data_IF_899610558602
#
_entry.id   IF_899610558602
#
_cell.length_a   1.000
_cell.length_b   1.000
_cell.length_c   1.000
_cell.angle_alpha   90.00
_cell.angle_beta   90.00
_cell.angle_gamma   90.00
#
_symmetry.space_group_name_H-M   'P 1'
#
loop_
_entity.id
_entity.type
_entity.pdbx_description
1 polymer ?
#
# COMPACT_ATOMS: atom_id res chain seq x y z
N UNK A 1 15.65 -19.41 3.04
CA UNK A 1 14.63 -18.45 2.53
C UNK A 1 14.23 -18.55 1.34
N UNK A 2 12.92 -18.48 1.30
CA UNK A 2 12.65 -17.65 -0.15
C UNK A 2 12.79 -16.53 -0.47
N UNK A 3 13.19 -15.63 -1.49
CA UNK A 3 13.31 -14.49 -1.87
C UNK A 3 12.42 -14.03 -1.70
N UNK A 4 11.86 -12.14 -1.12
CA UNK A 4 11.12 -12.13 -1.18
C UNK A 4 10.92 -11.81 -2.52
N UNK A 5 9.78 -11.60 -3.12
CA UNK A 5 8.75 -11.93 -4.67
C UNK A 5 9.13 -10.76 -4.56
N UNK A 6 9.67 -10.06 -6.07
CA UNK A 6 9.77 -8.32 -6.64
C UNK A 6 8.30 -8.32 -6.76
N UNK A 7 8.08 -6.79 -6.51
CA UNK A 7 6.60 -6.44 -6.51
C UNK A 7 6.19 -6.74 -8.50
N UNK A 8 5.18 -7.02 -8.79
CA UNK A 8 4.76 -6.92 -9.80
C UNK A 8 5.23 -6.00 -10.96
N UNK A 9 6.04 -6.11 -11.80
CA UNK A 9 6.78 -5.08 -12.60
C UNK A 9 5.61 -3.31 -13.05
N UNK A 10 4.65 -4.15 -12.97
CA UNK A 10 3.69 -2.81 -13.55
C UNK A 10 3.68 -1.91 -12.44
N UNK A 11 3.45 -2.42 -10.90
CA UNK A 11 3.00 -1.78 -10.23
C UNK A 11 4.32 -1.70 -8.96
N UNK A 12 5.59 -1.98 -9.39
CA UNK A 12 6.96 -0.96 -9.38
C UNK A 12 6.86 0.67 -9.16
N UNK A 13 6.00 1.25 -8.73
CA UNK A 13 5.78 2.82 -9.13
C UNK A 13 6.89 3.29 -8.40
N UNK A 14 7.32 4.42 -9.36
CA UNK A 14 8.43 5.22 -8.41
C UNK A 14 7.99 6.52 -7.58
N UNK A 15 8.65 6.44 -6.25
CA UNK A 15 7.68 6.74 -5.26
C UNK A 15 6.89 5.80 -4.40
N UNK A 16 6.60 4.97 -4.69
CA UNK A 16 5.89 4.09 -3.89
C UNK A 16 6.73 3.72 -2.71
N UNK A 17 6.05 3.98 -1.22
CA UNK A 17 5.93 3.97 0.41
C UNK A 17 5.68 2.81 0.48
N UNK A 18 4.86 1.84 -0.02
CA UNK A 18 4.15 1.32 0.49
C UNK A 18 3.86 0.08 -0.25
N UNK A 19 4.20 -1.07 0.52
CA UNK A 19 4.32 -2.70 -0.02
C UNK A 19 2.98 -3.14 0.28
N UNK A 20 2.28 -4.03 -0.47
CA UNK A 20 1.10 -4.74 -0.19
C UNK A 20 1.42 -6.09 -0.54
N UNK A 21 0.54 -7.12 0.05
CA UNK A 21 0.88 -8.44 -0.37
C UNK A 21 -0.84 -9.23 -0.37
N UNK A 22 -0.93 -9.44 -1.90
CA UNK A 22 -2.56 -9.79 -2.09
C UNK A 22 -2.48 -10.70 -2.79
N UNK A 23 -3.26 -11.78 -2.75
CA UNK A 23 -2.65 -13.45 -3.27
C UNK A 23 -1.48 -13.84 -3.46
N UNK A 24 -0.36 -13.53 -2.21
CA UNK A 24 1.34 -13.88 -2.55
C UNK A 24 1.52 -12.68 -3.18
N UNK A 25 0.90 -12.12 -4.00
CA UNK A 25 1.82 -11.09 -5.19
C UNK A 25 1.83 -9.74 -4.82
N UNK A 26 3.19 -8.97 -4.81
CA UNK A 26 3.61 -8.27 -3.97
C UNK A 26 3.55 -6.94 -4.90
N UNK A 27 2.90 -5.43 -4.19
CA UNK A 27 2.29 -4.13 -5.24
C UNK A 27 3.53 -3.09 -4.55
N UNK A 28 3.89 -2.31 -5.11
CA UNK A 28 4.71 -1.11 -4.45
C UNK A 28 3.46 0.19 -4.89
N UNK A 29 3.23 0.88 -4.24
CA UNK A 29 1.94 1.48 -4.29
C UNK A 29 2.47 2.81 -3.73
N UNK A 30 2.07 3.98 -3.32
CA UNK A 30 1.75 5.01 -3.05
C UNK A 30 0.89 5.04 -1.71
N UNK A 31 0.98 5.44 -0.56
CA UNK A 31 0.24 5.00 0.53
C UNK A 31 -0.77 6.18 0.26
N UNK A 32 -0.51 7.34 0.05
CA UNK A 32 -1.30 8.45 0.15
C UNK A 32 -2.76 8.12 -0.35
N UNK A 33 -2.63 7.39 -1.59
CA UNK A 33 -4.06 7.22 -2.65
C UNK A 33 -5.01 6.30 -1.64
N UNK A 34 -4.49 5.64 -0.47
CA UNK A 34 -5.11 4.83 0.78
C UNK A 34 -5.07 5.79 2.13
N UNK A 35 -4.76 6.51 2.22
CA UNK A 35 -5.05 7.26 3.91
C UNK A 35 -5.81 8.35 3.26
N UNK A 36 -6.05 8.95 2.39
CA UNK A 36 -6.11 10.12 2.08
C UNK A 36 -7.94 10.29 2.41
N UNK A 37 -8.77 9.48 1.54
CA UNK A 37 -9.97 9.18 1.85
C UNK A 37 -10.34 7.96 2.41
N UNK A 38 -9.66 7.37 3.29
CA UNK A 38 -10.02 6.29 3.71
C UNK A 38 -9.66 6.52 5.42
N UNK A 39 -10.37 6.34 6.40
CA UNK A 39 -10.63 6.26 7.93
C UNK A 39 -9.80 5.23 8.81
N UNK A 40 -10.21 4.12 7.60
CA UNK A 40 -9.74 3.06 7.94
C UNK A 40 -8.09 2.57 7.67
N UNK A 41 -7.96 3.20 6.33
CA UNK A 41 -6.42 2.96 5.96
C UNK A 41 -5.69 3.70 6.84
N UNK A 42 -5.90 4.96 6.66
CA UNK A 42 -5.22 5.98 7.76
C UNK A 42 -5.03 5.73 9.25
N UNK A 43 -5.65 4.77 10.03
CA UNK A 43 -5.84 4.11 11.29
C UNK A 43 -4.18 3.32 10.96
N UNK A 44 -4.46 2.44 9.64
CA UNK A 44 -3.89 1.62 9.67
C UNK A 44 -2.20 1.61 9.28
N UNK A 45 -2.43 2.43 8.54
CA UNK A 45 -1.07 2.82 8.19
C UNK A 45 -0.32 3.88 8.56
N UNK A 46 -0.70 4.70 9.09
CA UNK A 46 -0.02 5.70 9.94
C UNK A 46 -1.15 5.75 11.82
N UNK A 47 -1.72 5.27 12.12
CA UNK A 47 -1.81 4.45 13.56
C UNK A 47 -3.23 5.69 14.09
N UNK A 48 -3.48 5.21 15.25
CA UNK A 48 -4.86 5.23 16.18
C UNK A 48 -4.96 6.79 15.93
N UNK A 49 -4.19 7.62 16.32
CA UNK A 49 -3.97 9.22 16.72
C UNK A 49 -3.72 9.73 15.06
N UNK A 50 -3.74 9.33 14.06
CA UNK A 50 -3.65 10.01 12.82
C UNK A 50 -4.86 10.87 12.62
N UNK A 51 -5.01 11.89 13.09
CA UNK A 51 -6.00 12.72 12.89
C UNK A 51 -5.76 13.26 11.51
N UNK A 52 -6.62 14.54 10.95
CA UNK A 52 -6.64 15.17 9.77
C UNK A 52 -5.41 15.73 9.62
N UNK A 53 -4.60 16.35 10.71
CA UNK A 53 -2.79 16.83 10.69
C UNK A 53 -1.77 15.85 10.43
N UNK A 54 -2.25 14.59 9.67
CA UNK A 54 -1.56 13.33 9.11
C UNK A 54 -1.49 13.48 7.79
N UNK A 55 -2.65 14.49 7.34
CA UNK A 55 -2.07 15.20 5.75
C UNK A 55 -0.75 16.04 5.99
N UNK A 56 -0.59 16.25 6.60
CA UNK A 56 0.47 17.34 6.18
C UNK A 56 1.95 17.06 7.37
N UNK A 57 1.81 15.49 8.16
CA UNK A 57 3.06 14.70 8.28
C UNK A 57 4.46 14.13 7.19
N UNK A 58 5.23 14.80 6.76
CA UNK A 58 6.26 13.20 6.30
C UNK A 58 5.90 12.38 7.41
N UNK A 59 5.33 11.78 8.27
CA UNK A 59 5.31 10.88 8.90
C UNK A 59 5.78 9.78 8.35
N UNK A 60 5.95 8.45 8.47
CA UNK A 60 6.28 7.41 7.83
C UNK A 60 5.35 6.36 7.64
N UNK A 61 5.31 6.01 6.83
CA UNK A 61 3.94 4.59 7.03
C UNK A 61 4.27 3.80 7.97
N UNK A 62 4.00 3.55 9.26
CA UNK A 62 4.10 2.45 10.26
C UNK A 62 3.83 0.58 9.78
N UNK A 63 2.89 0.42 8.52
CA UNK A 63 2.84 -0.80 8.07
C UNK A 63 3.03 -0.96 6.53
N UNK A 64 4.15 -1.99 6.33
CA UNK A 64 4.31 -2.62 4.67
C UNK A 64 4.86 -1.23 4.22
N UNK A 65 5.85 -0.51 5.40
CA UNK A 65 7.18 0.09 4.56
C UNK A 65 8.35 0.01 3.87
N UNK A 66 8.51 -1.88 4.12
CA UNK A 66 9.10 -2.55 3.38
C UNK A 66 8.57 -4.07 2.59
N UNK A 67 9.87 -4.11 1.57
CA UNK A 67 9.50 -5.20 0.74
C UNK A 67 9.47 -6.83 1.77
N UNK A 68 10.12 -6.55 2.39
CA UNK A 68 10.31 -7.86 4.16
C UNK A 68 9.02 -8.04 4.95
N UNK A 69 8.65 -7.14 5.08
CA UNK A 69 7.03 -6.49 5.69
C UNK A 69 5.82 -6.02 5.34
N UNK A 70 5.57 -6.79 4.28
CA UNK A 70 4.49 -6.10 3.30
C UNK A 70 3.11 -5.82 4.25
N UNK A 71 2.34 -5.38 4.15
CA UNK A 71 0.51 -5.38 4.35
C UNK A 71 0.06 -6.03 4.14
N UNK A 72 -0.40 -7.46 4.49
CA UNK A 72 -1.08 -8.54 4.05
C UNK A 72 -2.91 -7.95 3.26
N UNK A 73 -3.45 -8.13 2.34
CA UNK A 73 -4.78 -7.72 2.33
C UNK A 73 -5.18 -9.63 1.89
N UNK A 74 -5.92 -9.71 3.06
CA UNK A 74 -6.55 -10.90 2.74
C UNK A 74 -8.25 -10.53 2.06
N UNK A 75 -9.29 -11.70 1.78
CA UNK A 75 -9.97 -11.76 1.08
C UNK A 75 -10.13 -10.90 0.00
N UNK A 76 -9.58 -10.57 -0.69
CA UNK A 76 -9.40 -9.88 -2.04
C UNK A 76 -8.72 -10.74 -3.34
N UNK A 77 -9.11 -10.92 -4.27
CA UNK A 77 -8.38 -11.25 -5.81
C UNK A 77 -7.74 -9.90 -5.91
N UNK A 78 -6.64 -10.79 -6.77
CA UNK A 78 -5.65 -10.19 -6.85
C UNK A 78 -5.72 -9.18 -8.30
N UNK A 79 -6.65 -9.85 -9.07
CA UNK A 79 -7.17 -9.35 -10.34
C UNK A 79 -7.85 -8.00 -10.08
N UNK A 80 -8.59 -7.99 -9.07
CA UNK A 80 -10.15 -6.75 -8.47
C UNK A 80 -9.12 -6.09 -8.17
N UNK A 81 -7.82 -6.05 -7.15
CA UNK A 81 -6.89 -5.25 -6.79
C UNK A 81 -6.11 -4.62 -7.89
N UNK A 82 -5.97 -5.36 -9.30
CA UNK A 82 -4.63 -4.55 -9.91
C UNK A 82 -6.30 -3.64 -10.32
N UNK A 83 -7.15 -4.01 -10.72
CA UNK A 83 -8.44 -3.09 -11.96
C UNK A 83 -8.34 -2.23 -10.66
N UNK A 84 -8.68 -1.60 -9.51
CA UNK A 84 -8.30 -0.85 -8.14
C UNK A 84 -7.39 0.18 -8.60
N UNK A 85 -6.23 -0.36 -8.62
CA UNK A 85 -4.78 0.29 -8.63
C UNK A 85 -4.99 1.22 -10.03
N UNK A 86 -5.34 0.73 -11.12
CA UNK A 86 -5.46 1.06 -12.52
C UNK A 86 -6.23 2.91 -12.25
N UNK A 87 -7.28 2.24 -11.40
CA UNK A 87 -7.92 3.55 -11.15
C UNK A 87 -7.60 4.86 -10.91
N UNK A 88 -6.08 4.68 -10.12
CA UNK A 88 -5.40 5.97 -9.52
C UNK A 88 -4.36 6.12 -10.07
N UNK A 89 -3.81 5.25 -11.17
CA UNK A 89 -2.30 5.16 -12.10
C UNK A 89 -2.99 5.57 -13.43
N UNK A 90 -4.21 5.41 -13.84
CA UNK A 90 -4.58 5.71 -15.06
C UNK A 90 -4.36 4.87 -15.91
N UNK A 91 -4.18 3.41 -15.60
CA UNK A 91 -3.52 2.28 -16.73
C UNK A 91 -4.26 1.00 -17.06
#
# INVERSE_FOLDING_TARGET
MPSPSQPLKEFDIRGGDLYLSVEQILFRVHSYFFWRESKHWRKELLGSNAGPEAERSDDPVLRGNSISKPFIIGNVKSTDFIQFLRVFYNR
#
